data_IF_404485395670
#
_entry.id   IF_404485395670
#
_cell.length_a   1.000
_cell.length_b   1.000
_cell.length_c   1.000
_cell.angle_alpha   90.00
_cell.angle_beta   90.00
_cell.angle_gamma   90.00
#
_symmetry.space_group_name_H-M   'P 1'
#
loop_
_entity.id
_entity.type
_entity.pdbx_description
1 polymer ?
#
# COMPACT_ATOMS: atom_id res chain seq x y z
N UNK A 1 -12.10 -60.60 -16.01
CA UNK A 1 -12.17 -59.65 -14.83
C UNK A 1 -10.81 -59.49 -13.65
N UNK A 2 -9.88 -58.78 -14.16
CA UNK A 2 -8.92 -58.53 -13.10
C UNK A 2 -8.12 -56.70 -13.42
N UNK A 3 -8.89 -55.69 -13.82
CA UNK A 3 -8.67 -54.86 -14.30
C UNK A 3 -9.52 -54.00 -13.52
N UNK A 4 -10.81 -53.85 -13.44
CA UNK A 4 -11.73 -53.20 -12.70
C UNK A 4 -11.78 -53.00 -11.30
N UNK A 5 -10.97 -53.78 -10.54
CA UNK A 5 -10.67 -53.38 -9.39
C UNK A 5 -9.58 -52.45 -9.17
N UNK A 6 -8.92 -52.17 -9.52
CA UNK A 6 -7.70 -50.78 -8.95
C UNK A 6 -8.10 -49.31 -9.34
N UNK A 7 -8.84 -49.32 -10.49
CA UNK A 7 -9.55 -48.30 -10.67
C UNK A 7 -10.65 -47.61 -9.64
N UNK A 8 -11.35 -48.15 -9.10
CA UNK A 8 -12.39 -48.10 -8.15
C UNK A 8 -11.52 -47.46 -6.76
N UNK A 9 -10.35 -47.98 -6.25
CA UNK A 9 -9.47 -47.44 -5.23
C UNK A 9 -8.88 -46.36 -5.10
N UNK A 10 -8.79 -45.81 -6.73
CA UNK A 10 -8.11 -44.68 -6.58
C UNK A 10 -9.05 -43.59 -6.20
N UNK A 11 -10.48 -43.57 -6.59
CA UNK A 11 -11.24 -42.81 -6.35
C UNK A 11 -12.06 -42.20 -5.00
N UNK A 12 -11.79 -43.37 -4.25
CA UNK A 12 -12.11 -43.56 -3.13
C UNK A 12 -10.88 -42.67 -1.81
N UNK A 13 -9.91 -42.42 -2.14
CA UNK A 13 -8.38 -41.83 -1.72
C UNK A 13 -9.24 -39.87 -2.03
N UNK A 14 -9.36 -39.76 -2.85
CA UNK A 14 -9.24 -38.37 -3.77
C UNK A 14 -11.07 -37.73 -3.17
N UNK A 15 -11.43 -38.37 -2.13
CA UNK A 15 -13.14 -37.41 -1.70
C UNK A 15 -12.79 -37.37 -0.28
N UNK A 16 -11.79 -37.37 0.29
CA UNK A 16 -11.67 -37.39 1.98
C UNK A 16 -10.64 -35.59 2.27
N UNK A 17 -10.75 -35.05 1.49
CA UNK A 17 -9.94 -33.50 1.85
C UNK A 17 -10.99 -32.34 1.30
N UNK A 18 -12.26 -32.27 1.91
CA UNK A 18 -13.34 -31.68 1.93
C UNK A 18 -13.83 -31.92 3.19
N UNK A 19 -13.14 -32.27 3.90
CA UNK A 19 -13.71 -31.86 5.63
C UNK A 19 -13.21 -30.65 6.11
N UNK A 20 -14.15 -29.56 6.03
CA UNK A 20 -14.07 -27.84 6.45
C UNK A 20 -13.33 -28.12 7.44
N UNK A 21 -12.15 -27.55 7.99
CA UNK A 21 -11.59 -26.52 8.65
C UNK A 21 -12.34 -25.67 8.64
N UNK A 22 -13.49 -25.34 9.78
CA UNK A 22 -14.09 -24.11 9.87
C UNK A 22 -12.84 -23.83 10.89
N UNK A 23 -11.75 -23.05 10.20
CA UNK A 23 -11.72 -21.70 10.95
C UNK A 23 -12.11 -20.71 12.22
N UNK A 24 -12.68 -21.30 13.06
CA UNK A 24 -13.15 -20.69 14.22
C UNK A 24 -11.95 -19.93 15.04
N UNK A 25 -10.95 -18.95 14.13
CA UNK A 25 -10.33 -18.16 14.91
C UNK A 25 -11.02 -17.81 15.62
N UNK A 26 -11.36 -17.95 17.27
CA UNK A 26 -11.32 -16.97 18.23
C UNK A 26 -10.69 -15.61 18.20
N UNK A 27 -11.73 -14.82 18.64
CA UNK A 27 -11.33 -13.66 19.09
C UNK A 27 -10.48 -13.53 19.54
N UNK A 28 -8.75 -13.78 18.76
CA UNK A 28 -7.80 -13.01 19.42
C UNK A 28 -7.59 -11.43 18.92
N UNK A 29 -7.65 -11.00 20.50
CA UNK A 29 -7.81 -9.42 20.89
C UNK A 29 -6.16 -8.84 20.15
N UNK A 30 -6.31 -8.56 19.08
CA UNK A 30 -5.16 -7.85 18.06
C UNK A 30 -4.91 -6.81 18.61
N UNK A 31 -4.47 -6.54 19.62
CA UNK A 31 -4.07 -5.37 19.73
C UNK A 31 -3.24 -5.07 19.07
N UNK A 32 -3.59 -3.97 18.08
CA UNK A 32 -3.17 -3.57 17.06
C UNK A 32 -1.43 -2.48 17.46
N UNK A 33 -0.86 -2.75 16.65
CA UNK A 33 0.84 -2.19 17.77
C UNK A 33 0.91 -1.12 17.64
N UNK A 34 -0.18 -0.14 16.75
CA UNK A 34 0.05 1.02 16.65
C UNK A 34 -1.44 1.24 17.30
N UNK A 35 -1.82 2.81 18.07
CA UNK A 35 -3.11 3.13 18.42
C UNK A 35 -3.37 3.94 17.24
N UNK A 36 -4.97 4.08 16.97
CA UNK A 36 -6.26 4.91 16.51
C UNK A 36 -6.79 6.07 17.34
N UNK A 37 -6.70 7.39 16.54
CA UNK A 37 -6.72 8.95 17.42
C UNK A 37 -7.70 9.35 15.94
N UNK A 38 -9.02 9.27 16.50
CA UNK A 38 -10.55 9.74 16.26
C UNK A 38 -9.98 11.37 16.69
N UNK A 39 -10.43 12.08 15.33
CA UNK A 39 -10.35 13.56 15.43
C UNK A 39 -11.85 13.98 15.23
N UNK A 40 -12.68 14.92 15.71
CA UNK A 40 -13.82 15.13 15.88
C UNK A 40 -14.76 13.77 16.37
N UNK A 41 -16.47 13.84 16.04
CA UNK A 41 -16.77 13.06 16.45
C UNK A 41 -16.60 11.55 15.90
N UNK A 42 -16.02 10.77 16.79
CA UNK A 42 -15.82 9.07 16.14
C UNK A 42 -17.38 8.63 16.04
N UNK A 43 -17.44 7.56 15.06
CA UNK A 43 -18.68 6.94 14.57
C UNK A 43 -18.69 5.57 14.84
N UNK A 44 -20.22 5.91 14.86
CA UNK A 44 -20.56 4.25 16.18
C UNK A 44 -20.30 3.18 15.34
N UNK A 45 -19.60 2.73 13.63
CA UNK A 45 -19.22 1.96 13.76
C UNK A 45 -17.61 1.56 13.57
N UNK A 46 -17.47 2.41 14.47
CA UNK A 46 -15.99 2.69 14.83
C UNK A 46 -14.60 1.67 14.98
N UNK A 47 -15.13 0.55 15.45
CA UNK A 47 -14.37 -0.58 15.41
C UNK A 47 -13.78 -1.76 14.52
N UNK A 48 -15.12 -1.52 13.64
CA UNK A 48 -15.12 -1.86 12.22
C UNK A 48 -14.04 -1.41 11.38
N UNK A 49 -14.78 0.09 11.61
CA UNK A 49 -13.60 1.08 10.39
C UNK A 49 -12.33 0.41 10.73
N UNK A 50 -11.71 0.63 11.86
CA UNK A 50 -10.04 0.87 12.86
C UNK A 50 -9.74 -0.96 11.99
N UNK A 51 -10.72 -1.65 12.62
CA UNK A 51 -10.30 -3.36 11.58
C UNK A 51 -9.95 -3.62 9.94
N UNK A 52 -11.12 -2.59 9.80
CA UNK A 52 -11.27 -2.84 7.92
C UNK A 52 -10.04 -2.00 7.67
N UNK A 53 -9.56 -0.60 8.20
CA UNK A 53 -8.16 0.30 7.59
C UNK A 53 -7.14 -0.79 8.34
N UNK A 54 -7.01 -1.43 9.44
CA UNK A 54 -5.51 -2.14 9.18
C UNK A 54 -5.63 -3.45 8.44
N UNK A 55 -6.71 -3.79 7.68
CA UNK A 55 -6.63 -5.10 6.62
C UNK A 55 -5.76 -4.43 5.31
N UNK A 56 -5.86 -3.27 5.39
CA UNK A 56 -5.72 -2.05 3.96
C UNK A 56 -5.35 -1.57 4.16
N UNK A 57 -4.57 -1.39 5.04
CA UNK A 57 -3.05 -0.16 5.18
C UNK A 57 -1.96 -1.05 4.98
N UNK A 58 -0.43 -0.26 4.29
CA UNK A 58 0.61 -1.48 4.41
C UNK A 58 1.75 -0.45 4.09
N UNK A 59 2.25 -0.34 5.63
CA UNK A 59 3.26 0.38 5.53
C UNK A 59 4.48 -0.13 5.24
N UNK A 60 5.53 0.41 4.47
CA UNK A 60 6.88 0.17 3.62
C UNK A 60 7.78 -0.79 4.72
N UNK A 61 7.92 -2.26 3.77
CA UNK A 61 9.10 -2.82 4.75
C UNK A 61 9.83 -2.24 5.60
N UNK A 62 10.15 -1.92 7.10
CA UNK A 62 10.93 -1.84 7.88
C UNK A 62 10.57 -0.36 8.67
N UNK A 63 9.08 -0.26 8.36
CA UNK A 63 8.57 0.93 9.18
C UNK A 63 7.45 0.41 9.95
N UNK A 64 7.19 0.98 10.77
CA UNK A 64 6.14 0.45 11.83
C UNK A 64 5.26 1.87 12.06
N UNK A 65 3.82 1.70 12.35
CA UNK A 65 3.22 2.90 12.41
C UNK A 65 3.04 3.04 14.31
N UNK A 66 3.18 3.46 14.50
CA UNK A 66 2.79 4.30 16.23
C UNK A 66 1.59 4.94 16.23
N UNK A 67 1.04 5.42 15.59
CA UNK A 67 -0.07 6.19 15.40
C UNK A 67 -0.92 6.21 13.83
N UNK A 68 -2.13 6.38 14.16
CA UNK A 68 -3.55 6.44 12.98
C UNK A 68 -4.35 7.53 13.47
N UNK A 69 -4.25 8.53 12.91
CA UNK A 69 -4.88 9.56 13.05
C UNK A 69 -6.07 9.49 11.88
N UNK A 70 -7.64 9.43 12.20
CA UNK A 70 -8.77 9.63 11.74
C UNK A 70 -9.63 10.43 11.99
N UNK A 71 -9.93 11.09 10.59
CA UNK A 71 -10.81 11.92 10.66
C UNK A 71 -12.37 11.29 9.38
N UNK A 72 -13.68 12.16 10.08
CA UNK A 72 -14.93 11.77 9.68
C UNK A 72 -15.55 12.50 9.17
N UNK A 73 -15.57 12.52 7.63
CA UNK A 73 -16.81 13.35 7.22
C UNK A 73 -18.39 12.62 6.54
N UNK A 74 -19.39 12.93 6.54
CA UNK A 74 -20.52 12.58 5.71
C UNK A 74 -20.63 13.54 4.61
N UNK A 75 -21.09 13.11 3.38
CA UNK A 75 -21.13 13.39 1.98
C UNK A 75 -22.02 12.33 1.48
N UNK A 76 -23.42 12.57 1.43
CA UNK A 76 -24.30 11.88 0.49
C UNK A 76 -24.77 10.58 0.51
N UNK A 77 -24.51 10.09 1.97
CA UNK A 77 -24.94 9.36 2.85
C UNK A 77 -23.83 8.00 2.65
N UNK A 78 -22.83 9.24 2.31
CA UNK A 78 -21.37 8.01 2.61
C UNK A 78 -20.60 8.56 3.71
N UNK A 79 -20.00 7.71 4.55
CA UNK A 79 -18.62 8.35 5.12
C UNK A 79 -17.55 8.08 4.48
N UNK A 80 -16.99 9.59 4.45
CA UNK A 80 -15.54 9.58 4.09
C UNK A 80 -14.34 10.04 5.30
N UNK A 81 -13.62 9.29 5.07
CA UNK A 81 -12.57 8.60 6.21
C UNK A 81 -11.15 9.22 5.94
N UNK A 82 -10.37 10.12 6.23
CA UNK A 82 -9.20 10.71 5.76
C UNK A 82 -8.69 9.83 7.06
N UNK A 83 -7.31 8.82 6.83
CA UNK A 83 -5.96 8.14 7.85
C UNK A 83 -4.71 8.98 7.22
N UNK A 84 -3.92 9.22 8.66
CA UNK A 84 -2.89 9.79 8.53
C UNK A 84 -2.26 8.46 9.48
N UNK A 85 -1.40 8.28 8.69
CA UNK A 85 -0.27 7.29 9.52
C UNK A 85 0.99 7.57 9.99
N UNK A 86 1.14 7.41 11.22
CA UNK A 86 2.81 8.04 11.46
C UNK A 86 3.61 7.15 12.37
N UNK A 87 4.78 7.73 12.07
CA UNK A 87 5.99 6.92 12.12
C UNK A 87 7.24 7.39 13.19
N UNK A 88 7.62 7.25 14.29
CA UNK A 88 8.86 7.79 15.27
C UNK A 88 10.29 7.68 13.95
N UNK A 89 10.22 6.52 13.11
CA UNK A 89 11.22 6.30 12.03
C UNK A 89 11.03 6.77 10.79
N UNK A 90 9.96 7.48 10.31
CA UNK A 90 10.30 8.45 9.30
C UNK A 90 9.52 10.12 10.17
N UNK A 91 9.96 11.03 9.20
CA UNK A 91 10.02 12.64 9.40
C UNK A 91 8.70 13.06 8.45
N UNK A 92 7.83 11.98 7.28
CA UNK A 92 6.66 11.67 6.52
C UNK A 92 6.01 11.04 7.21
N UNK A 93 4.68 11.04 6.53
CA UNK A 93 3.08 10.43 6.82
C UNK A 93 2.99 9.38 6.07
N UNK A 94 2.48 8.85 5.70
CA UNK A 94 1.03 8.03 5.24
C UNK A 94 -0.37 8.50 5.11
N UNK A 95 -0.38 8.81 4.21
CA UNK A 95 -2.03 9.05 3.81
C UNK A 95 -2.83 8.08 3.09
N UNK A 96 -4.35 7.84 3.67
CA UNK A 96 -5.18 7.01 3.14
C UNK A 96 -6.22 7.51 2.82
N UNK A 97 -7.40 7.40 1.62
CA UNK A 97 -9.15 7.71 1.69
C UNK A 97 -9.84 6.71 1.89
N UNK A 98 -10.63 6.64 2.63
CA UNK A 98 -11.63 5.03 2.65
C UNK A 98 -12.93 5.90 2.30
N UNK A 99 -13.82 5.12 1.62
CA UNK A 99 -15.03 5.40 1.71
C UNK A 99 -16.10 3.94 2.55
N UNK A 100 -16.67 4.37 3.21
CA UNK A 100 -17.39 3.65 3.90
C UNK A 100 -19.44 3.64 4.38
N UNK A 101 -19.53 2.38 3.49
CA UNK A 101 -21.08 2.38 3.21
C UNK A 101 -21.39 1.05 3.76
N UNK A 102 -22.34 0.89 3.93
CA UNK A 102 -23.27 -0.59 4.29
C UNK A 102 -22.16 -1.56 4.75
N UNK A 103 -21.52 -0.92 5.57
CA UNK A 103 -20.50 -1.94 6.40
C UNK A 103 -19.60 -2.41 5.53
N UNK A 104 -18.99 -1.37 4.53
CA UNK A 104 -18.33 -2.28 3.29
C UNK A 104 -17.52 -1.00 3.54
N UNK A 105 -16.05 -0.86 3.69
CA UNK A 105 -14.92 0.08 3.69
C UNK A 105 -14.28 -0.18 2.52
N UNK A 106 -14.00 1.07 1.57
CA UNK A 106 -13.26 0.83 0.63
C UNK A 106 -11.89 1.59 -0.07
N UNK A 107 -10.64 1.44 0.41
CA UNK A 107 -9.57 2.38 0.04
C UNK A 107 -9.74 3.08 -1.26
N UNK A 108 -9.84 4.59 -1.66
CA UNK A 108 -10.38 4.74 -2.29
C UNK A 108 -8.90 6.30 -3.38
N UNK A 109 -8.12 6.08 -2.23
CA UNK A 109 -6.95 7.18 -2.56
C UNK A 109 -5.87 6.33 -1.42
N UNK A 110 -4.31 6.86 -1.67
CA UNK A 110 -3.59 6.74 -0.58
C UNK A 110 -2.37 7.78 -1.22
N UNK A 111 -1.43 7.86 -0.80
CA UNK A 111 -0.27 8.93 -0.77
C UNK A 111 0.51 8.04 0.23
N UNK A 112 1.77 7.76 0.01
CA UNK A 112 2.20 6.71 0.73
C UNK A 112 4.16 7.43 0.76
N UNK A 113 4.31 7.95 1.83
CA UNK A 113 5.76 8.70 1.77
C UNK A 113 6.43 8.15 2.91
N UNK A 114 5.76 7.66 3.93
CA UNK A 114 6.57 6.74 4.92
C UNK A 114 7.44 5.92 5.08
N UNK A 115 8.88 6.30 4.28
CA UNK A 115 10.19 5.50 3.44
C UNK A 115 11.00 5.50 4.34
N UNK A 116 12.35 4.57 4.37
CA UNK A 116 13.28 4.77 5.24
C UNK A 116 13.95 5.39 4.28
N UNK A 117 14.73 6.57 5.02
CA UNK A 117 16.10 7.68 4.88
C UNK A 117 16.55 6.83 3.97
N UNK A 118 17.73 5.66 4.27
CA UNK A 118 18.28 5.01 3.13
C UNK A 118 17.67 4.85 1.66
N UNK A 119 16.54 4.28 2.17
CA UNK A 119 15.70 3.50 0.86
C UNK A 119 15.46 4.98 0.19
N UNK A 120 14.92 5.98 0.73
CA UNK A 120 14.71 7.00 0.26
C UNK A 120 15.68 8.14 -1.01
N UNK A 121 17.21 7.82 -0.12
CA UNK A 121 18.15 8.14 -1.03
C UNK A 121 18.59 7.35 -1.84
N UNK A 122 18.14 6.01 -1.88
CA UNK A 122 18.69 4.87 -2.91
C UNK A 122 17.60 4.69 -3.92
N UNK A 123 16.46 5.06 -3.94
CA UNK A 123 15.73 5.21 -5.35
C UNK A 123 15.91 6.33 -5.81
N UNK A 124 16.21 7.55 -5.13
CA UNK A 124 16.68 8.97 -5.72
C UNK A 124 17.79 8.74 -6.21
N UNK A 125 19.06 7.73 -5.74
CA UNK A 125 20.15 7.80 -6.70
C UNK A 125 20.42 6.88 -7.94
N UNK A 126 19.39 5.53 -7.80
CA UNK A 126 19.04 5.08 -9.44
C UNK A 126 17.99 6.30 -10.22
N UNK A 127 16.81 6.41 -9.39
CA UNK A 127 16.08 7.79 -10.76
C UNK A 127 17.02 8.76 -11.21
N UNK A 128 18.60 9.06 -10.59
CA UNK A 128 19.09 9.92 -11.43
C UNK A 128 20.56 9.34 -12.16
N UNK A 129 20.43 8.18 -12.34
CA UNK A 129 21.52 7.24 -13.00
C UNK A 129 20.76 6.93 -14.73
N UNK A 130 19.24 7.59 -14.61
CA UNK A 130 18.23 7.23 -15.88
C UNK A 130 18.46 8.36 -16.97
N UNK A 131 19.18 8.08 -17.94
CA UNK A 131 19.29 9.50 -19.17
C UNK A 131 18.25 9.92 -19.05
N UNK A 132 16.48 9.59 -19.22
CA UNK A 132 16.05 10.57 -19.48
C UNK A 132 15.29 11.49 -18.83
N UNK A 133 15.59 11.08 -17.36
CA UNK A 133 15.46 11.34 -16.17
C UNK A 133 16.30 12.72 -16.27
N UNK A 134 17.75 12.60 -16.26
CA UNK A 134 18.47 13.61 -16.34
C UNK A 134 18.48 14.61 -17.15
N UNK A 135 17.91 14.03 -18.43
CA UNK A 135 17.68 15.20 -19.55
C UNK A 135 16.95 16.15 -19.33
N UNK A 136 15.49 15.33 -18.95
CA UNK A 136 14.09 16.41 -18.32
C UNK A 136 14.50 16.82 -17.26
N UNK A 137 15.00 16.83 -15.91
CA UNK A 137 15.74 17.41 -15.11
C UNK A 137 16.61 18.89 -15.84
N UNK A 138 17.45 18.87 -16.76
CA UNK A 138 18.05 19.56 -17.28
C UNK A 138 19.91 19.88 -16.53
N UNK A 139 20.40 20.24 -16.90
CA UNK A 139 21.92 20.95 -16.52
C UNK A 139 21.25 22.17 -15.46
N UNK A 140 20.19 22.67 -15.32
CA UNK A 140 19.66 24.29 -14.96
C UNK A 140 19.87 24.46 -13.42
N UNK A 141 20.17 25.16 -13.00
CA UNK A 141 19.50 25.00 -11.51
C UNK A 141 18.48 25.12 -10.52
N UNK A 142 17.42 24.56 -11.64
CA UNK A 142 15.75 24.17 -11.00
C UNK A 142 15.70 22.81 -9.81
N UNK A 143 17.26 21.93 -9.95
CA UNK A 143 17.32 21.12 -9.12
C UNK A 143 16.80 21.34 -7.74
N UNK A 144 16.56 22.44 -7.12
CA UNK A 144 16.77 22.97 -5.45
C UNK A 144 15.56 22.50 -4.56
N UNK A 145 14.39 22.17 -5.15
CA UNK A 145 13.83 21.51 -4.76
C UNK A 145 13.86 19.80 -4.56
N UNK A 146 13.74 19.48 -3.02
CA UNK A 146 13.93 17.76 -3.06
C UNK A 146 12.68 17.20 -3.30
N UNK A 147 13.02 16.04 -3.62
CA UNK A 147 11.93 15.28 -4.80
C UNK A 147 11.46 14.40 -3.79
N UNK A 148 9.99 14.23 -3.94
CA UNK A 148 8.78 13.51 -3.22
C UNK A 148 9.17 12.05 -3.59
N UNK A 149 9.64 11.44 -2.87
CA UNK A 149 9.27 9.68 -3.07
C UNK A 149 8.14 8.90 -2.29
N UNK A 150 7.73 7.91 -2.76
CA UNK A 150 6.38 7.35 -2.54
C UNK A 150 6.61 6.49 -3.14
N UNK A 151 5.64 5.56 -1.92
CA UNK A 151 5.56 4.20 -2.24
C UNK A 151 4.10 3.94 -2.88
N UNK A 152 4.56 2.52 -4.20
CA UNK A 152 3.21 2.10 -5.32
C UNK A 152 2.94 1.04 -4.68
N UNK A 153 1.51 0.54 -4.51
CA UNK A 153 1.01 -0.59 -3.79
C UNK A 153 1.01 -1.77 -5.24
N UNK A 154 1.38 -2.80 -5.13
CA UNK A 154 0.77 -3.80 -5.73
C UNK A 154 -0.20 -3.85 -7.07
N UNK A 155 -1.47 -3.47 -6.24
CA UNK A 155 -2.73 -3.59 -6.81
C UNK A 155 -2.90 -2.45 -8.10
N UNK A 156 -1.58 -1.27 -7.53
CA UNK A 156 -1.44 0.16 -8.49
C UNK A 156 -0.65 -0.31 -9.33
N UNK A 157 0.44 -0.78 -9.44
CA UNK A 157 1.91 -0.93 -9.81
C UNK A 157 1.47 -1.99 -10.89
N UNK A 158 0.45 -2.98 -10.61
CA UNK A 158 -0.26 -3.89 -11.85
C UNK A 158 -0.73 -3.16 -13.27
N UNK A 159 -0.87 -1.97 -12.80
CA UNK A 159 -1.51 -1.47 -14.35
C UNK A 159 0.20 -0.69 -15.20
N UNK A 160 1.06 -0.45 -14.30
CA UNK A 160 2.40 0.15 -15.11
C UNK A 160 3.14 -0.33 -15.38
N UNK A 161 3.88 -1.79 -14.47
CA UNK A 161 4.80 -2.87 -14.88
C UNK A 161 4.77 -4.12 -14.55
N UNK A 162 4.45 -4.44 -12.71
CA UNK A 162 4.45 -5.58 -12.86
C UNK A 162 3.35 -5.89 -11.07
N UNK A 163 2.28 -6.28 -10.93
CA UNK A 163 2.19 -6.29 -9.21
C UNK A 163 2.96 -6.76 -8.31
N UNK A 164 4.30 -5.76 -7.99
CA UNK A 164 4.39 -5.55 -6.69
C UNK A 164 4.98 -4.33 -6.44
N UNK A 165 5.44 -3.99 -5.17
CA UNK A 165 5.68 -2.78 -4.65
C UNK A 165 6.88 -2.40 -5.25
N UNK A 166 6.64 -0.78 -5.73
CA UNK A 166 8.00 0.16 -6.06
C UNK A 166 7.61 1.49 -5.66
N UNK A 167 8.64 2.30 -6.01
CA UNK A 167 9.18 3.36 -5.57
C UNK A 167 8.77 4.85 -6.60
N UNK A 168 8.15 5.87 -6.46
CA UNK A 168 8.28 6.70 -7.36
C UNK A 168 8.80 7.60 -7.24
N UNK A 169 9.60 8.38 -7.86
CA UNK A 169 10.62 9.49 -7.28
C UNK A 169 9.94 10.44 -8.16
N UNK A 170 9.37 11.35 -7.38
CA UNK A 170 9.02 13.26 -8.57
C UNK A 170 9.32 14.15 -7.79
N UNK A 171 9.75 15.19 -9.02
CA UNK A 171 10.48 16.77 -9.20
C UNK A 171 9.53 17.23 -9.13
N UNK A 172 10.08 18.82 -9.62
CA UNK A 172 9.71 19.61 -9.94
C UNK A 172 8.06 19.69 -10.13
N UNK A 173 7.51 19.82 -9.29
CA UNK A 173 5.83 20.12 -8.82
C UNK A 173 4.85 18.83 -9.21
N UNK A 174 6.07 17.80 -9.55
CA UNK A 174 5.43 16.59 -10.13
C UNK A 174 4.82 16.26 -11.54
N UNK A 175 5.73 17.04 -12.20
CA UNK A 175 6.10 17.12 -13.74
C UNK A 175 7.03 16.51 -14.68
N UNK A 176 8.18 15.50 -13.72
CA UNK A 176 8.82 14.73 -13.68
C UNK A 176 8.71 13.42 -12.64
N UNK A 177 8.26 11.87 -13.37
CA UNK A 177 8.44 11.22 -12.22
C UNK A 177 9.34 9.89 -12.81
N UNK A 178 10.07 9.13 -12.02
CA UNK A 178 10.71 8.02 -12.44
C UNK A 178 9.57 6.68 -11.24
N UNK A 179 9.35 5.67 -11.99
CA UNK A 179 9.15 4.65 -11.38
C UNK A 179 10.76 3.86 -11.40
N UNK A 180 10.89 3.17 -9.57
CA UNK A 180 11.91 2.58 -9.73
C UNK A 180 11.54 0.84 -9.21
N UNK A 181 12.02 -0.17 -9.56
CA UNK A 181 12.11 -1.13 -9.20
C UNK A 181 13.32 -1.15 -8.34
N UNK A 182 12.85 -1.55 -6.62
CA UNK A 182 13.92 -1.37 -5.63
C UNK A 182 14.75 -2.56 -5.68
N UNK A 183 14.02 -3.92 -6.30
CA UNK A 183 14.39 -5.54 -6.29
C UNK A 183 15.48 -5.40 -7.56
N UNK A 184 15.43 -4.98 -9.04
CA UNK A 184 15.82 -5.03 -9.93
C UNK A 184 17.35 -4.11 -9.88
N UNK A 185 16.98 -2.59 -9.04
CA UNK A 185 17.45 -1.38 -9.07
C UNK A 185 17.29 -1.01 -10.23
N UNK A 186 16.24 -0.56 -10.85
CA UNK A 186 16.05 0.37 -12.38
C UNK A 186 14.72 0.55 -11.93
N UNK A 187 14.96 2.26 -13.03
CA UNK A 187 14.07 2.86 -13.57
C UNK A 187 13.12 1.96 -13.94
N UNK A 188 11.79 1.52 -14.52
CA UNK A 188 11.05 0.79 -14.82
C UNK A 188 10.26 1.69 -15.54
N UNK A 189 9.86 2.66 -15.50
CA UNK A 189 9.05 4.05 -16.25
C UNK A 189 9.65 5.61 -15.88
N UNK A 190 9.21 6.16 -16.90
CA UNK A 190 9.51 7.82 -16.81
C UNK A 190 8.23 8.38 -17.16
N UNK A 191 7.58 9.50 -16.52
CA UNK A 191 6.88 10.43 -17.07
C UNK A 191 7.34 11.85 -16.90
N UNK A 192 7.64 12.32 -17.92
CA UNK A 192 7.76 13.95 -18.27
C UNK A 192 6.45 14.69 -18.75
N UNK A 193 6.34 15.57 -17.72
CA UNK A 193 5.11 16.74 -18.56
C UNK A 193 4.94 17.53 -19.98
N UNK A 194 5.34 16.41 -20.86
CA UNK A 194 5.43 17.22 -21.95
C UNK A 194 4.50 16.10 -23.38
#
# INVERSE_FOLDING_TARGET
MKSLSKIMLIIFVLILFFAGIVFTNGLEDSSSEHEFIWTGTQPADSDRIEASIDQQISPYPGIEYDSITLSASKENDKLHIHATASSYDSIYTDRYDFIYRNSELTRVGYILEAIPVSIRSEAIAIAMQDEEVMQSLGSGNNVNTAPSVKQILPDTSENFYTGKTLISVTWLDNSISALIDMDSREVVQVWTGQ
#
